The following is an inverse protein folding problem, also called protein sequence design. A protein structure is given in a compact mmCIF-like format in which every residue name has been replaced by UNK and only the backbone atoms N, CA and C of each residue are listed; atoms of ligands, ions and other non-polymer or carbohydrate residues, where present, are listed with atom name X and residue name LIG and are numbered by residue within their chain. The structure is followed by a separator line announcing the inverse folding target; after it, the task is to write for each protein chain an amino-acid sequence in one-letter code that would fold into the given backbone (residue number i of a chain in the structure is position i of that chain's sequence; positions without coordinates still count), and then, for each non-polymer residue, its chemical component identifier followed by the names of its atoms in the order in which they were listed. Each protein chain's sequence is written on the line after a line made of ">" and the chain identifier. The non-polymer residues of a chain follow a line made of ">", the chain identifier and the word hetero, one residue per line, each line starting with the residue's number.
data_IF_831572653391
#
_entry.id   IF_831572653391
#
_cell.length_a   1.000
_cell.length_b   1.000
_cell.length_c   1.000
_cell.angle_alpha   90.00
_cell.angle_beta   90.00
_cell.angle_gamma   90.00
#
_symmetry.space_group_name_H-M   'P 1'
#
loop_
_entity.id
_entity.type
_entity.pdbx_description
1 polymer ?
#
# COMPACT_ATOMS: atom_id res chain seq x y z
N UNK A 1 -14.73 33.59 27.42
CA UNK A 1 -16.07 32.45 27.49
C UNK A 1 -16.14 31.76 26.33
N UNK A 2 -16.72 31.74 25.10
CA UNK A 2 -16.66 31.55 24.43
C UNK A 2 -15.19 30.77 23.71
N UNK A 3 -14.54 31.60 23.93
CA UNK A 3 -13.27 30.71 23.67
C UNK A 3 -13.33 28.94 24.02
N UNK A 4 -13.36 28.92 25.09
CA UNK A 4 -13.61 27.49 25.63
C UNK A 4 -13.90 26.50 24.56
N UNK A 5 -14.99 26.22 24.10
CA UNK A 5 -15.91 25.70 23.39
C UNK A 5 -14.69 25.20 22.44
N UNK A 6 -14.00 26.42 21.94
CA UNK A 6 -13.34 25.94 20.80
C UNK A 6 -11.98 25.05 20.84
N UNK A 7 -11.72 25.38 22.25
CA UNK A 7 -10.72 24.37 22.46
C UNK A 7 -11.05 22.91 22.59
N UNK A 8 -12.41 23.00 23.27
CA UNK A 8 -12.76 21.72 23.27
C UNK A 8 -12.98 20.84 22.11
N UNK A 9 -13.07 21.23 20.96
CA UNK A 9 -13.80 20.39 19.88
C UNK A 9 -12.23 20.23 19.13
N UNK A 10 -11.41 21.25 19.07
CA UNK A 10 -9.76 20.49 18.82
C UNK A 10 -9.45 19.44 19.61
N UNK A 11 -9.42 19.98 20.62
CA UNK A 11 -8.72 18.87 21.80
C UNK A 11 -9.23 17.33 21.37
N UNK A 12 -10.68 17.39 21.66
CA UNK A 12 -10.79 15.97 21.32
C UNK A 12 -11.25 15.49 19.94
N UNK A 13 -11.58 16.18 19.25
CA UNK A 13 -11.69 15.80 18.51
C UNK A 13 -10.55 14.63 17.73
N UNK A 14 -10.87 14.04 17.35
CA UNK A 14 -10.25 13.47 16.21
C UNK A 14 -8.71 13.22 16.82
N UNK A 15 -7.91 13.36 17.56
CA UNK A 15 -7.10 13.63 17.74
C UNK A 15 -6.72 12.02 17.91
N UNK A 16 -7.39 11.19 18.49
CA UNK A 16 -7.02 9.51 18.34
C UNK A 16 -6.86 9.27 17.03
N UNK A 17 -7.42 9.63 15.89
CA UNK A 17 -7.30 9.25 14.97
C UNK A 17 -6.91 9.72 13.99
N UNK A 18 -6.11 10.43 14.44
CA UNK A 18 -5.14 11.03 13.32
C UNK A 18 -4.05 9.79 14.06
N UNK A 19 -3.67 9.90 15.16
CA UNK A 19 -2.79 9.02 15.62
C UNK A 19 -2.29 8.27 14.70
N UNK A 20 -2.63 7.73 13.68
CA UNK A 20 -2.58 7.17 12.72
C UNK A 20 -1.07 7.57 11.81
N UNK A 21 -0.30 6.82 11.61
CA UNK A 21 0.91 7.12 10.82
C UNK A 21 0.69 7.60 9.81
N UNK A 22 1.78 8.78 9.94
CA UNK A 22 1.34 10.12 8.99
C UNK A 22 1.69 9.47 7.15
N UNK A 23 1.07 9.84 6.48
CA UNK A 23 1.09 9.30 5.14
C UNK A 23 2.55 9.70 4.50
N UNK A 24 3.15 8.61 4.16
CA UNK A 24 4.82 8.65 3.83
C UNK A 24 4.50 8.82 2.29
N UNK A 25 5.47 10.32 2.33
CA UNK A 25 5.07 10.56 0.53
C UNK A 25 5.79 9.66 -0.33
N UNK A 26 7.00 9.02 0.10
CA UNK A 26 7.40 8.02 -0.99
C UNK A 26 6.69 6.61 -1.55
N UNK A 27 5.61 6.82 -0.64
CA UNK A 27 4.78 5.48 -1.18
C UNK A 27 3.48 5.72 -2.16
N UNK A 28 3.50 7.37 -2.04
CA UNK A 28 1.82 8.24 -2.77
C UNK A 28 2.32 8.51 -3.98
N UNK A 29 1.16 7.61 -4.89
CA UNK A 29 1.27 7.62 -6.45
C UNK A 29 0.71 6.30 -6.79
N UNK A 30 0.96 6.22 -8.19
CA UNK A 30 0.81 4.69 -8.84
C UNK A 30 1.57 3.84 -9.13
N UNK A 31 1.15 3.00 -8.92
CA UNK A 31 2.07 1.21 -9.01
C UNK A 31 2.07 0.40 -9.54
N UNK A 32 2.59 0.27 -10.35
CA UNK A 32 2.36 -0.88 -11.81
C UNK A 32 2.64 -2.52 -10.77
N UNK A 33 2.03 -3.92 -10.74
CA UNK A 33 2.54 -4.97 -10.47
C UNK A 33 3.58 -5.41 -11.53
N UNK A 34 4.56 -5.58 -11.72
CA UNK A 34 5.63 -6.10 -12.23
C UNK A 34 5.92 -7.82 -12.01
N UNK A 35 5.80 -7.95 -10.73
CA UNK A 35 6.52 -9.34 -10.40
C UNK A 35 5.77 -9.70 -8.96
N UNK A 36 5.31 -11.38 -9.29
CA UNK A 36 4.57 -11.87 -8.15
C UNK A 36 5.36 -12.61 -7.65
N UNK A 37 5.20 -13.24 -6.84
CA UNK A 37 5.84 -14.65 -6.04
C UNK A 37 5.23 -15.26 -5.03
N UNK A 38 5.25 -16.52 -4.93
CA UNK A 38 4.54 -17.13 -4.02
C UNK A 38 5.65 -18.18 -3.05
N UNK A 39 5.98 -17.64 -1.79
CA UNK A 39 7.22 -17.56 -1.48
C UNK A 39 8.18 -17.49 -2.25
N UNK A 40 9.40 -18.59 -3.10
CA UNK A 40 10.04 -18.09 -4.14
C UNK A 40 9.37 -18.36 -5.46
N UNK A 41 8.75 -18.99 -5.75
CA UNK A 41 7.93 -19.45 -6.73
C UNK A 41 7.80 -18.02 -8.18
N UNK A 42 7.59 -17.81 -9.27
CA UNK A 42 6.91 -16.70 -9.78
C UNK A 42 5.60 -16.88 -9.86
N UNK A 43 4.78 -16.39 -10.31
CA UNK A 43 2.95 -16.30 -10.54
C UNK A 43 3.22 -15.32 -11.76
N UNK A 44 2.40 -15.81 -12.09
CA UNK A 44 1.81 -15.29 -13.42
C UNK A 44 1.25 -13.71 -13.76
N UNK A 45 1.57 -12.81 -14.19
CA UNK A 45 0.72 -12.09 -14.28
C UNK A 45 0.11 -11.80 -15.41
N UNK A 46 -1.50 -11.63 -15.35
CA UNK A 46 -2.53 -11.99 -16.64
C UNK A 46 -3.20 -10.68 -16.46
N UNK A 47 -3.12 -9.51 -15.94
CA UNK A 47 -3.64 -8.52 -16.62
C UNK A 47 -2.75 -7.32 -15.60
N UNK A 48 -3.35 -6.22 -15.99
CA UNK A 48 -2.99 -4.89 -15.60
C UNK A 48 -2.91 -4.43 -14.24
N UNK A 49 -2.47 -4.73 -13.37
CA UNK A 49 -3.01 -4.29 -12.03
C UNK A 49 -1.76 -3.44 -11.42
N UNK A 50 -2.71 -1.70 -10.74
CA UNK A 50 -2.25 -1.09 -10.91
C UNK A 50 -2.80 -0.34 -9.16
N UNK A 51 -1.59 -0.44 -8.37
CA UNK A 51 -2.23 -0.47 -6.90
C UNK A 51 -1.81 1.85 -6.68
N UNK A 52 -2.63 2.20 -6.53
CA UNK A 52 -2.71 4.07 -6.38
C UNK A 52 -2.98 4.15 -4.83
N UNK A 53 -1.57 4.82 -4.27
CA UNK A 53 -1.68 4.92 -2.91
C UNK A 53 -1.95 6.42 -2.90
N UNK A 54 -3.72 6.67 -2.31
CA UNK A 54 -3.68 8.80 -2.46
C UNK A 54 -2.86 9.21 -0.97
N UNK A 55 -2.93 10.38 -1.27
CA UNK A 55 -2.04 11.09 -0.08
C UNK A 55 -3.47 11.42 0.85
N UNK A 56 -4.69 10.70 1.02
CA UNK A 56 -5.84 10.99 1.69
C UNK A 56 -6.04 9.63 2.55
N UNK A 57 -4.67 9.04 2.33
CA UNK A 57 -5.00 7.63 3.18
C UNK A 57 -6.08 6.45 2.42
N UNK A 58 -6.11 6.57 0.97
CA UNK A 58 -7.02 5.88 0.59
C UNK A 58 -6.23 5.05 -0.32
N UNK A 59 -6.48 3.67 -0.46
CA UNK A 59 -6.02 2.69 -1.58
C UNK A 59 -6.65 2.32 -2.72
N UNK A 60 -6.51 2.25 -4.02
CA UNK A 60 -7.18 2.25 -4.84
C UNK A 60 -6.23 0.78 -6.26
N UNK A 61 -7.15 0.23 -5.77
CA UNK A 61 -6.38 -0.90 -6.95
C UNK A 61 -7.64 -1.29 -8.11
N UNK A 62 -6.28 -1.03 -9.25
CA UNK A 62 -7.27 -1.11 -10.73
C UNK A 62 -6.66 -2.32 -11.43
N UNK A 63 -7.37 -2.89 -12.40
CA UNK A 63 -7.44 -4.19 -13.00
C UNK A 63 -8.04 -3.77 -14.69
N UNK A 64 -6.67 -3.40 -15.21
CA UNK A 64 -7.47 -3.47 -16.53
C UNK A 64 -7.94 -1.81 -16.62
N UNK A 65 -7.31 -1.46 -15.94
CA UNK A 65 -8.09 0.54 -16.53
C UNK A 65 -9.23 0.78 -15.42
N UNK A 66 -9.90 -0.52 -14.37
CA UNK A 66 -11.36 -0.11 -14.15
C UNK A 66 -10.52 -0.71 -12.75
N UNK A 67 -11.20 -0.05 -11.67
CA UNK A 67 -10.95 0.33 -10.26
C UNK A 67 -11.89 -0.95 -9.75
N UNK A 68 -11.20 -2.09 -9.16
CA UNK A 68 -11.92 -3.19 -8.69
C UNK A 68 -11.67 -2.82 -7.38
N UNK A 69 -11.21 -2.00 -6.46
CA UNK A 69 -10.97 -2.02 -4.98
C UNK A 69 -10.47 -0.88 -4.37
N UNK A 70 -11.19 -0.18 -3.43
CA UNK A 70 -11.10 0.82 -2.44
C UNK A 70 -11.43 0.62 -1.27
N UNK A 71 -9.93 1.00 -0.57
CA UNK A 71 -10.43 1.47 0.86
C UNK A 71 -9.01 1.86 1.69
N UNK A 72 -9.34 1.96 2.97
CA UNK A 72 -8.04 2.81 3.85
C UNK A 72 -7.17 2.34 3.86
N UNK A 73 -5.83 2.75 3.75
CA UNK A 73 -5.01 1.90 4.41
C UNK A 73 -3.77 3.04 5.09
N UNK A 74 -3.35 2.58 6.26
CA UNK A 74 -1.91 3.14 6.76
C UNK A 74 -0.96 2.31 6.76
N UNK A 75 0.44 2.87 6.78
CA UNK A 75 1.43 2.39 7.25
C UNK A 75 2.08 2.53 8.58
N UNK A 76 3.22 1.86 9.15
CA UNK A 76 3.40 2.12 10.27
C UNK A 76 5.34 1.82 10.40
N UNK A 77 6.10 2.83 10.93
CA UNK A 77 7.24 2.08 10.33
C UNK A 77 7.48 0.77 11.37
N UNK A 78 8.41 -0.12 10.71
CA UNK A 78 8.90 -1.06 11.84
C UNK A 78 10.33 -0.86 12.56
N UNK A 79 9.95 -1.02 13.46
CA UNK A 79 11.70 -0.75 14.37
C UNK A 79 13.02 -1.15 13.77
N UNK A 80 14.02 -0.42 13.68
CA UNK A 80 14.73 -1.30 13.26
C UNK A 80 15.08 -1.73 11.92
N UNK A 81 14.10 -1.54 10.90
CA UNK A 81 14.02 -1.98 9.45
C UNK A 81 13.62 -0.68 8.37
N UNK A 82 14.24 -1.03 7.27
CA UNK A 82 13.79 -0.17 6.66
C UNK A 82 12.46 -0.97 5.78
N UNK A 83 11.66 -0.65 6.83
CA UNK A 83 10.13 -1.53 6.02
C UNK A 83 9.16 -0.94 6.59
N UNK A 84 7.93 -0.71 6.31
CA UNK A 84 7.00 -0.40 6.93
C UNK A 84 5.58 -1.93 7.48
N UNK A 85 4.59 -1.68 7.89
CA UNK A 85 3.81 -2.65 8.77
C UNK A 85 2.57 -1.65 7.65
N UNK A 86 1.33 -2.47 6.71
CA UNK A 86 0.65 -1.78 5.74
C UNK A 86 -0.65 -2.56 5.95
N UNK A 87 -1.32 -1.76 6.77
CA UNK A 87 -2.56 -2.04 7.53
C UNK A 87 -3.67 -1.93 6.50
N UNK A 88 -4.79 -2.38 5.98
CA UNK A 88 -5.79 -2.26 5.14
C UNK A 88 -7.19 -1.81 6.10
N UNK A 89 -8.37 -0.94 5.73
CA UNK A 89 -9.13 -0.74 5.96
C UNK A 89 -9.18 0.17 7.56
N UNK A 90 -7.84 -0.50 7.67
CA UNK A 90 -7.60 0.37 9.38
C UNK A 90 -8.66 -0.36 10.44
N UNK A 91 -8.69 -1.59 10.30
CA UNK A 91 -9.56 -2.08 11.53
C UNK A 91 -8.30 -2.45 12.46
N UNK A 92 -9.16 -2.25 13.60
CA UNK A 92 -8.18 -2.57 14.81
C UNK A 92 -8.48 -4.28 14.97
N UNK A 93 -9.77 -5.37 14.21
CA UNK A 93 -8.83 -6.42 14.53
C UNK A 93 -8.04 -6.68 13.45
N UNK A 94 -7.83 -5.90 12.53
CA UNK A 94 -7.23 -6.89 11.75
C UNK A 94 -5.30 -7.27 12.25
N UNK A 95 -5.48 -6.49 13.50
CA UNK A 95 -4.06 -6.85 14.24
C UNK A 95 -4.32 -8.78 14.78
N UNK A 96 -5.41 -9.06 14.71
CA UNK A 96 -4.99 -10.51 15.02
C UNK A 96 -4.96 -11.33 13.79
N UNK A 97 -4.96 -10.73 12.73
CA UNK A 97 -4.89 -11.79 11.70
C UNK A 97 -3.79 -12.46 11.79
N UNK A 98 -3.40 -13.77 10.91
CA UNK A 98 -2.55 -14.48 11.12
C UNK A 98 -1.63 -14.31 10.41
N UNK A 99 -1.20 -13.05 10.22
CA UNK A 99 -0.02 -12.81 9.21
C UNK A 99 0.35 -10.96 9.47
N UNK A 100 1.38 -10.66 8.43
CA UNK A 100 1.46 -9.47 8.66
C UNK A 100 1.73 -8.96 7.27
N UNK A 101 1.46 -7.61 6.98
CA UNK A 101 1.77 -7.02 5.21
C UNK A 101 2.85 -6.21 5.97
N UNK A 102 4.07 -6.15 4.76
CA UNK A 102 5.04 -5.30 4.78
C UNK A 102 5.53 -4.79 3.83
N UNK A 103 5.81 -3.32 3.35
CA UNK A 103 5.86 -2.42 2.44
C UNK A 103 7.17 -2.24 2.34
N UNK A 104 7.76 -1.90 1.62
CA UNK A 104 9.20 -1.32 1.26
C UNK A 104 9.21 -0.76 0.09
N UNK A 105 9.85 0.42 0.05
CA UNK A 105 10.11 1.37 -1.26
C UNK A 105 11.67 1.76 -1.38
N UNK A 106 12.34 1.10 -2.80
CA UNK A 106 13.42 1.44 -2.93
C UNK A 106 13.51 1.91 -4.53
N UNK A 107 13.41 3.57 -4.12
CA UNK A 107 13.57 4.02 -5.63
C UNK A 107 12.30 3.92 -6.19
N UNK A 108 12.44 3.73 -7.57
CA UNK A 108 10.87 3.13 -8.10
C UNK A 108 9.98 2.22 -8.15
N UNK A 109 10.73 1.21 -7.29
CA UNK A 109 9.89 -0.20 -7.15
C UNK A 109 9.31 0.04 -5.50
N UNK A 110 8.44 -0.62 -5.53
CA UNK A 110 7.55 -1.29 -3.91
C UNK A 110 7.59 -2.29 -3.86
N UNK A 111 7.74 -3.11 -2.64
CA UNK A 111 7.85 -4.38 -2.45
C UNK A 111 6.73 -4.74 -1.73
N UNK A 112 5.65 -5.34 -1.61
CA UNK A 112 4.44 -5.89 -0.73
C UNK A 112 4.29 -7.32 -0.30
N UNK A 113 5.39 -7.48 1.06
CA UNK A 113 4.73 -9.17 1.14
C UNK A 113 3.89 -9.02 2.54
N UNK A 114 3.19 -10.11 1.90
CA UNK A 114 2.18 -10.29 2.59
C UNK A 114 2.40 -12.17 3.50
N UNK A 115 3.09 -11.64 4.95
CA UNK A 115 3.29 -13.03 5.59
C UNK A 115 2.24 -13.84 6.06
N UNK A 116 1.99 -15.32 5.75
CA UNK A 116 0.96 -15.63 6.48
C UNK A 116 1.16 -16.90 7.17
N UNK A 117 0.78 -17.39 7.80
CA UNK A 117 1.29 -18.86 8.97
C UNK A 117 1.32 -19.59 7.78
N UNK A 118 0.77 -19.55 6.29
CA UNK A 118 0.68 -20.75 5.71
C UNK A 118 1.29 -20.45 4.18
N UNK A 119 1.80 -19.41 4.18
CA UNK A 119 2.33 -18.59 2.94
C UNK A 119 2.63 -17.62 3.13
N UNK A 120 3.76 -17.30 2.13
CA UNK A 120 4.26 -15.70 1.54
C UNK A 120 4.12 -15.34 0.14
N UNK A 121 3.50 -14.55 0.39
CA UNK A 121 3.28 -13.59 -1.54
C UNK A 121 3.96 -12.02 -1.37
N UNK A 122 5.01 -12.57 -2.74
CA UNK A 122 5.58 -10.80 -2.51
C UNK A 122 5.28 -10.57 -3.84
N UNK A 123 4.55 -9.17 -3.30
CA UNK A 123 4.35 -8.29 -5.32
C UNK A 123 5.55 -7.12 -5.07
N UNK A 124 6.29 -7.30 -6.42
CA UNK A 124 6.89 -6.18 -6.62
C UNK A 124 5.91 -5.32 -7.65
N UNK A 125 6.75 -3.90 -7.29
CA UNK A 125 5.41 -2.75 -8.39
C UNK A 125 6.32 -1.69 -8.57
N UNK A 126 6.23 -0.94 -9.55
CA UNK A 126 7.39 -0.19 -10.36
C UNK A 126 6.26 1.02 -10.62
N UNK A 127 6.67 2.12 -10.31
CA UNK A 127 6.14 3.59 -10.45
C UNK A 127 5.74 3.80 -11.74
N UNK A 128 4.36 4.48 -11.69
CA UNK A 128 4.14 5.11 -13.38
C UNK A 128 3.67 6.06 -12.70
N UNK A 129 3.78 7.51 -13.47
CA UNK A 129 3.19 8.96 -13.18
C UNK A 129 1.36 8.47 -12.92
N UNK A 130 1.24 7.57 -14.32
CA UNK A 130 -0.19 8.01 -14.06
C UNK A 130 -1.18 6.51 -14.26
N UNK A 131 -2.18 6.30 -14.45
CA UNK A 131 -2.90 5.24 -15.11
C UNK A 131 -2.78 5.10 -16.51
N UNK A 132 -2.45 6.49 -17.36
CA UNK A 132 -2.11 5.89 -18.51
C UNK A 132 -1.18 5.69 -18.73
N UNK A 133 -0.23 5.49 -17.99
CA UNK A 133 1.38 5.44 -18.36
C UNK A 133 1.75 3.97 -18.14
N UNK A 134 0.60 3.06 -18.29
CA UNK A 134 0.71 1.40 -18.00
C UNK A 134 1.44 0.82 -18.64
N UNK A 135 2.43 -0.58 -18.83
CA UNK A 135 3.52 -0.70 -19.85
C UNK A 135 2.24 -1.88 -19.82
N UNK A 136 2.59 -2.43 -21.06
CA UNK A 136 1.18 -3.42 -21.57
C UNK A 136 1.81 -4.48 -21.94
N UNK A 137 1.67 -5.54 -22.13
CA UNK A 137 2.60 -6.97 -22.83
C UNK A 137 3.34 -7.73 -21.76
N UNK A 138 3.25 -8.99 -21.74
CA UNK A 138 3.88 -9.66 -20.73
C UNK A 138 5.58 -9.33 -21.14
N UNK A 139 6.16 -8.79 -22.72
CA UNK A 139 7.25 -8.05 -22.94
C UNK A 139 8.05 -7.55 -22.08
N UNK A 140 7.15 -6.39 -21.59
CA UNK A 140 7.25 -5.09 -20.76
C UNK A 140 7.65 -5.46 -19.42
N UNK A 141 6.67 -6.00 -19.17
CA UNK A 141 6.87 -6.60 -17.66
C UNK A 141 8.15 -7.46 -17.59
N UNK A 142 8.29 -8.22 -18.17
CA UNK A 142 9.59 -9.46 -17.95
C UNK A 142 10.83 -8.37 -17.94
N UNK A 143 11.20 -7.40 -18.71
CA UNK A 143 12.41 -6.25 -18.87
C UNK A 143 11.82 -5.95 -17.32
N UNK A 144 11.39 -5.80 -16.21
CA UNK A 144 11.28 -5.34 -15.09
C UNK A 144 12.34 -5.99 -14.21
N UNK A 145 12.82 -6.20 -14.52
CA UNK A 145 13.43 -7.48 -13.37
C UNK A 145 14.07 -6.86 -11.56
N UNK A 146 13.77 -7.17 -10.86
CA UNK A 146 14.21 -7.14 -9.76
C UNK A 146 15.25 -7.54 -8.74
#
# INVERSE_FOLDING_TARGET
>A
MMLLAAVMMTGCSSDEKKELAPINKSVVGYWQLVQSYQFSDPLPINSIQVAEFGNDGTMTYYEDGEQTKRLPYRIKKIEGFDEYYLYYNTDEDYEYDLGETHLSVDGDFLKITDYNCFYQKTDIYHRISSLDDVERGEVDLKKRKI
#
